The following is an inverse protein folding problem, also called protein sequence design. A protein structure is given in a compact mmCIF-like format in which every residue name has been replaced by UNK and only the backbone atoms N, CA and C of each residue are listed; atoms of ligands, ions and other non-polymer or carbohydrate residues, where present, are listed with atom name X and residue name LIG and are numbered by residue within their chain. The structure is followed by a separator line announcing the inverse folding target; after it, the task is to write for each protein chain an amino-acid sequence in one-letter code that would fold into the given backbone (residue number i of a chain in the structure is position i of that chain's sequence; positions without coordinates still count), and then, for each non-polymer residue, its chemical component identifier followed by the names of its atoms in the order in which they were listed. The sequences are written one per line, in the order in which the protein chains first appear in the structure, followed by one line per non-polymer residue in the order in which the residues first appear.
data_IF_962785597786
#
_entry.id   IF_962785597786
#
_cell.length_a   1.000
_cell.length_b   1.000
_cell.length_c   1.000
_cell.angle_alpha   90.00
_cell.angle_beta   90.00
_cell.angle_gamma   90.00
#
_symmetry.space_group_name_H-M   'P 1'
#
loop_
_entity.id
_entity.type
_entity.pdbx_description
1 polymer ?
#
# COMPACT_ATOMS: atom_id res chain seq x y z
N UNK A 1 -39.76 -2.46 -57.36
CA UNK A 1 -38.43 -1.34 -56.80
C UNK A 1 -38.32 -0.88 -55.26
N UNK A 2 -40.00 -1.49 -54.44
CA UNK A 2 -39.77 -0.97 -53.05
C UNK A 2 -38.85 -2.35 -52.02
N UNK A 3 -38.77 -3.29 -52.77
CA UNK A 3 -38.03 -4.33 -51.44
C UNK A 3 -36.78 -4.23 -51.96
N UNK A 4 -36.02 -3.65 -52.85
CA UNK A 4 -34.46 -3.34 -52.97
C UNK A 4 -33.95 -2.18 -52.01
N UNK A 5 -35.05 -1.39 -51.69
CA UNK A 5 -34.52 -0.21 -51.01
C UNK A 5 -34.36 -0.78 -49.02
N UNK A 6 -35.36 -2.05 -48.78
CA UNK A 6 -35.75 -2.50 -47.55
C UNK A 6 -34.12 -3.15 -47.45
N UNK A 7 -33.84 -4.07 -48.57
CA UNK A 7 -32.64 -4.59 -47.81
C UNK A 7 -31.16 -3.70 -48.03
N UNK A 8 -31.38 -2.60 -48.32
CA UNK A 8 -30.16 -1.94 -48.22
C UNK A 8 -30.43 -1.08 -47.12
N UNK A 9 -31.65 -0.79 -46.40
CA UNK A 9 -32.05 -0.34 -45.25
C UNK A 9 -31.17 -1.27 -43.97
N UNK A 10 -31.51 -2.45 -43.71
CA UNK A 10 -31.37 -3.85 -43.33
C UNK A 10 -29.80 -3.91 -43.46
N UNK A 11 -28.93 -3.74 -44.51
CA UNK A 11 -27.61 -3.93 -44.80
C UNK A 11 -26.79 -2.47 -44.11
N UNK A 12 -27.28 -1.62 -44.44
CA UNK A 12 -26.90 -0.23 -43.55
C UNK A 12 -26.83 -0.04 -41.80
N UNK A 13 -28.49 -0.76 -41.82
CA UNK A 13 -28.40 -0.89 -40.11
C UNK A 13 -27.43 -1.66 -39.65
N UNK A 14 -27.22 -2.52 -39.98
CA UNK A 14 -26.50 -3.61 -39.53
C UNK A 14 -24.84 -2.97 -39.37
N UNK A 15 -24.39 -2.35 -41.03
CA UNK A 15 -23.00 -1.96 -40.49
C UNK A 15 -22.98 -0.36 -39.56
N UNK A 16 -24.13 -0.18 -39.31
CA UNK A 16 -24.12 1.13 -38.20
C UNK A 16 -24.00 0.80 -37.30
N UNK A 17 -24.70 -0.29 -36.80
CA UNK A 17 -24.46 -1.25 -35.30
C UNK A 17 -23.23 -1.64 -35.06
N UNK A 18 -22.18 -1.58 -35.91
CA UNK A 18 -21.14 -2.26 -36.31
C UNK A 18 -20.08 -1.48 -35.90
N UNK A 19 -19.89 -0.29 -36.02
CA UNK A 19 -19.31 1.14 -36.25
C UNK A 19 -19.90 1.91 -34.94
N UNK A 20 -21.20 1.53 -34.07
CA UNK A 20 -21.95 2.23 -32.96
C UNK A 20 -21.06 1.07 -32.02
N UNK A 21 -20.63 -0.39 -31.95
CA UNK A 21 -19.94 -1.16 -31.64
C UNK A 21 -18.66 -0.81 -31.14
N UNK A 22 -17.95 -0.48 -32.15
CA UNK A 22 -16.29 -0.37 -32.61
C UNK A 22 -16.04 0.95 -31.88
N UNK A 23 -16.86 1.64 -32.50
CA UNK A 23 -16.78 3.31 -32.06
C UNK A 23 -16.67 3.49 -29.65
N UNK A 24 -17.72 2.23 -29.49
CA UNK A 24 -17.97 2.63 -27.71
C UNK A 24 -17.06 1.71 -27.41
N UNK A 25 -16.48 0.16 -28.13
CA UNK A 25 -14.98 -0.21 -28.16
C UNK A 25 -13.95 0.80 -28.19
N UNK A 26 -13.62 1.15 -28.65
CA UNK A 26 -12.53 2.53 -28.68
C UNK A 26 -12.60 3.17 -27.65
N UNK A 27 -13.44 4.09 -27.30
CA UNK A 27 -14.36 5.41 -26.27
C UNK A 27 -13.71 4.39 -24.98
N UNK A 28 -14.45 2.93 -24.81
CA UNK A 28 -13.81 2.01 -23.23
C UNK A 28 -12.01 2.04 -23.79
N UNK A 29 -11.66 1.57 -24.39
CA UNK A 29 -10.23 1.12 -24.64
C UNK A 29 -9.57 2.77 -24.20
N UNK A 30 -9.82 3.35 -24.81
CA UNK A 30 -9.18 4.93 -23.95
C UNK A 30 -9.34 5.75 -22.72
N UNK A 31 -10.63 5.00 -22.51
CA UNK A 31 -10.85 5.58 -20.96
C UNK A 31 -10.39 4.31 -19.72
N UNK A 32 -10.19 3.49 -20.05
CA UNK A 32 -9.86 2.45 -19.32
C UNK A 32 -8.23 3.08 -19.63
N UNK A 33 -7.34 3.08 -20.68
CA UNK A 33 -6.11 3.22 -20.48
C UNK A 33 -5.85 4.70 -19.46
N UNK A 34 -7.07 5.57 -20.02
CA UNK A 34 -6.58 6.70 -19.48
C UNK A 34 -6.37 7.09 -17.81
N UNK A 35 -7.72 5.71 -17.30
CA UNK A 35 -7.57 5.61 -15.59
C UNK A 35 -6.56 4.56 -15.43
N UNK A 36 -6.11 3.88 -16.19
CA UNK A 36 -4.81 3.15 -15.79
C UNK A 36 -3.80 4.32 -15.84
N UNK A 37 -3.58 5.29 -16.73
CA UNK A 37 -2.61 5.94 -17.16
C UNK A 37 -2.69 7.14 -15.94
N UNK A 38 -3.93 7.26 -15.07
CA UNK A 38 -4.11 8.57 -14.17
C UNK A 38 -3.28 7.25 -13.04
N UNK A 39 -4.13 6.19 -12.84
CA UNK A 39 -3.52 5.34 -11.67
C UNK A 39 -2.35 4.91 -11.58
N UNK A 40 -1.23 4.78 -12.62
CA UNK A 40 0.02 4.49 -13.07
C UNK A 40 0.65 5.64 -12.48
N UNK A 41 0.38 6.41 -13.05
CA UNK A 41 0.83 8.08 -12.48
C UNK A 41 0.92 8.40 -11.62
N UNK A 42 -0.41 8.71 -10.59
CA UNK A 42 -0.61 8.54 -9.03
C UNK A 42 0.42 7.95 -8.34
N UNK A 43 0.29 6.35 -8.78
CA UNK A 43 1.16 5.40 -8.12
C UNK A 43 2.70 5.67 -8.42
N UNK A 44 3.38 6.31 -9.71
CA UNK A 44 4.69 6.30 -10.06
C UNK A 44 4.97 7.82 -9.53
N UNK A 45 4.16 8.91 -9.54
CA UNK A 45 4.28 9.98 -9.07
C UNK A 45 4.72 10.23 -7.62
N UNK A 46 3.99 9.32 -6.94
CA UNK A 46 3.71 8.41 -5.67
C UNK A 46 4.84 7.80 -5.45
N UNK A 47 5.24 7.06 -6.28
CA UNK A 47 6.79 6.10 -6.22
C UNK A 47 7.85 6.30 -6.61
N UNK A 48 8.39 7.41 -7.55
CA UNK A 48 9.61 8.12 -8.10
C UNK A 48 9.93 9.69 -7.96
N UNK A 49 8.87 9.93 -6.67
CA UNK A 49 9.30 11.25 -6.97
C UNK A 49 8.81 12.56 -7.88
N UNK A 50 7.79 13.05 -7.33
CA UNK A 50 7.22 14.26 -8.43
C UNK A 50 8.03 14.64 -9.06
N UNK A 51 7.56 15.01 -10.58
CA UNK A 51 7.51 15.79 -11.32
C UNK A 51 8.40 17.28 -11.12
N UNK A 52 9.85 17.60 -11.19
CA UNK A 52 10.38 18.66 -10.42
C UNK A 52 9.59 20.30 -10.96
N UNK A 53 8.86 20.64 -10.16
CA UNK A 53 8.57 22.08 -10.51
C UNK A 53 9.63 22.40 -9.25
N UNK A 54 10.31 23.35 -9.71
CA UNK A 54 11.54 23.92 -8.95
C UNK A 54 11.46 25.29 -8.43
N UNK A 55 10.46 24.53 -7.43
CA UNK A 55 10.14 25.36 -6.52
C UNK A 55 11.62 24.98 -5.12
N UNK A 56 11.66 26.13 -4.35
CA UNK A 56 12.78 26.00 -4.07
C UNK A 56 12.36 25.12 -2.33
N UNK A 57 13.41 24.14 -2.27
CA UNK A 57 12.56 23.69 -1.44
C UNK A 57 12.61 23.99 0.59
N UNK A 58 12.14 24.30 0.67
CA UNK A 58 11.42 25.68 1.64
C UNK A 58 12.29 24.44 2.78
N UNK A 59 12.98 24.96 3.65
CA UNK A 59 13.43 24.02 4.88
C UNK A 59 12.28 23.77 5.56
N UNK A 60 11.85 24.08 6.43
CA UNK A 60 10.42 24.12 7.36
C UNK A 60 9.35 23.00 6.41
N UNK A 61 9.13 23.24 5.29
CA UNK A 61 8.32 22.50 4.43
C UNK A 61 9.08 20.82 3.99
N UNK A 62 10.54 20.46 4.34
CA UNK A 62 10.87 19.38 4.09
C UNK A 62 11.09 19.17 5.59
N UNK A 63 11.24 19.70 6.17
CA UNK A 63 11.11 18.96 7.87
C UNK A 63 9.34 18.37 8.24
N UNK A 64 8.77 19.05 7.84
CA UNK A 64 7.02 18.54 8.41
C UNK A 64 6.72 17.76 7.24
N UNK A 65 7.76 17.35 5.74
CA UNK A 65 7.16 15.96 4.89
C UNK A 65 8.05 14.77 5.63
N UNK A 66 9.44 15.28 6.27
CA UNK A 66 9.93 14.10 6.48
C UNK A 66 8.92 13.23 7.77
N UNK A 67 8.34 14.09 8.98
CA UNK A 67 7.64 14.18 10.06
C UNK A 67 6.36 13.29 9.14
N UNK A 68 6.10 13.71 8.34
CA UNK A 68 4.62 13.33 8.02
C UNK A 68 5.05 11.80 7.31
N UNK A 69 6.26 11.98 6.54
CA UNK A 69 6.15 10.71 5.93
C UNK A 69 7.03 9.14 6.93
N UNK A 70 7.18 9.56 8.36
CA UNK A 70 7.60 8.74 8.99
C UNK A 70 5.93 8.35 9.37
N UNK A 71 5.33 9.24 10.24
CA UNK A 71 3.61 8.49 10.30
C UNK A 71 3.17 7.77 9.52
N UNK A 72 2.89 8.03 8.52
CA UNK A 72 2.83 7.41 6.96
C UNK A 72 3.32 5.89 7.48
N UNK A 73 4.72 5.87 7.69
CA UNK A 73 5.46 4.91 7.76
C UNK A 73 5.26 3.72 8.49
N UNK A 74 4.78 4.45 9.88
CA UNK A 74 4.43 3.73 10.88
C UNK A 74 3.55 3.18 10.92
N UNK A 75 2.51 3.85 10.40
CA UNK A 75 0.72 3.59 10.23
C UNK A 75 0.64 2.12 8.69
N UNK A 76 1.45 2.38 7.57
CA UNK A 76 1.45 0.87 7.03
C UNK A 76 2.34 -0.16 7.77
N UNK A 77 3.41 -0.19 8.55
CA UNK A 77 3.70 -0.75 9.44
C UNK A 77 3.19 -1.83 10.39
N UNK A 78 2.44 -0.75 11.21
CA UNK A 78 0.95 -1.18 11.94
C UNK A 78 -0.04 -2.17 11.42
N UNK A 79 -0.24 -1.93 10.13
CA UNK A 79 -1.27 -2.53 9.80
C UNK A 79 -0.75 -4.01 9.31
N UNK A 80 0.20 -4.46 8.74
CA UNK A 80 1.04 -5.25 8.95
C UNK A 80 1.15 -6.60 9.54
N UNK A 81 0.36 -7.44 8.99
CA UNK A 81 0.06 -8.85 10.17
C UNK A 81 1.31 -9.78 9.52
N UNK A 82 2.39 -9.68 8.81
CA UNK A 82 3.63 -10.35 8.03
C UNK A 82 4.80 -10.68 9.13
N UNK A 83 5.69 -11.09 8.66
CA UNK A 83 7.64 -11.35 9.15
C UNK A 83 7.70 -9.83 9.33
N UNK A 84 8.50 -10.12 10.20
CA UNK A 84 9.50 -9.00 10.31
C UNK A 84 10.02 -8.33 9.34
N UNK A 85 10.82 -9.45 8.35
CA UNK A 85 11.43 -8.81 6.95
C UNK A 85 10.42 -7.88 6.37
N UNK A 86 9.13 -8.54 6.28
CA UNK A 86 7.70 -7.56 5.59
C UNK A 86 7.31 -6.37 6.04
N UNK A 87 7.59 -6.20 7.13
CA UNK A 87 6.68 -5.25 7.99
C UNK A 87 8.43 -3.84 8.02
N UNK A 88 9.58 -4.29 7.95
CA UNK A 88 10.29 -3.62 7.70
C UNK A 88 10.71 -2.77 6.56
N UNK A 89 10.34 -3.79 5.55
CA UNK A 89 10.11 -3.45 3.85
C UNK A 89 9.22 -2.76 3.42
N UNK A 90 7.92 -2.86 4.62
CA UNK A 90 7.13 -1.69 4.15
C UNK A 90 7.16 -0.66 5.08
N UNK A 91 7.84 -0.62 5.99
CA UNK A 91 8.46 0.48 6.46
C UNK A 91 9.06 1.66 5.63
N UNK A 92 10.36 0.86 5.14
CA UNK A 92 11.08 1.53 3.90
C UNK A 92 10.84 1.86 2.79
N UNK A 93 9.76 1.36 2.57
CA UNK A 93 8.90 1.65 0.90
C UNK A 93 7.91 2.89 1.18
N UNK A 94 7.68 3.15 2.40
CA UNK A 94 6.36 4.23 3.03
C UNK A 94 6.94 5.41 3.64
N UNK A 95 8.37 5.56 3.62
CA UNK A 95 9.22 6.40 4.17
C UNK A 95 9.90 7.02 2.83
N UNK A 96 9.72 6.52 1.87
CA UNK A 96 10.16 7.23 -0.10
C UNK A 96 8.96 7.50 -0.50
N UNK A 97 9.68 8.89 -1.20
CA UNK A 97 10.25 9.58 -1.60
C UNK A 97 10.89 10.56 -1.08
N UNK A 98 10.15 10.97 0.27
CA UNK A 98 10.33 11.91 1.27
C UNK A 98 12.02 12.01 1.52
N UNK A 99 12.21 10.74 1.84
CA UNK A 99 13.72 10.44 2.57
C UNK A 99 15.26 9.86 1.93
N UNK A 100 14.52 9.88 0.59
CA UNK A 100 15.84 10.48 -0.65
C UNK A 100 15.87 11.71 -0.92
N UNK A 101 15.04 13.02 -1.00
CA UNK A 101 14.99 13.69 -0.86
C UNK A 101 15.95 15.02 0.52
N UNK A 102 16.32 13.72 1.47
CA UNK A 102 17.16 14.56 3.18
C UNK A 102 18.16 15.20 2.25
N UNK A 103 18.97 14.91 1.34
CA UNK A 103 20.06 15.57 1.29
C UNK A 103 19.77 17.38 0.85
N UNK A 104 19.08 16.91 0.23
CA UNK A 104 18.76 18.47 -0.55
C UNK A 104 17.83 19.25 0.61
N UNK A 105 17.20 18.49 1.63
CA UNK A 105 16.51 19.63 2.45
C UNK A 105 17.57 19.75 3.67
N UNK A 106 18.91 19.13 3.57
CA UNK A 106 19.84 19.54 4.55
C UNK A 106 20.66 20.51 4.01
N UNK A 107 20.32 20.75 2.96
CA UNK A 107 21.38 21.82 1.78
C UNK A 107 20.38 23.45 1.99
N UNK A 108 19.12 22.69 1.92
CA UNK A 108 18.15 24.09 2.04
C UNK A 108 18.28 24.47 3.52
N UNK A 109 18.39 23.64 4.90
CA UNK A 109 18.68 23.99 6.19
C UNK A 109 19.88 24.55 6.28
N UNK A 110 20.79 24.21 5.84
CA UNK A 110 22.16 24.62 5.92
C UNK A 110 22.98 25.52 6.86
N UNK A 111 22.30 26.81 6.30
CA UNK A 111 22.00 28.20 7.20
C UNK A 111 21.28 28.72 8.43
N UNK A 112 20.67 27.38 8.77
CA UNK A 112 19.82 27.47 9.79
C UNK A 112 19.93 26.98 11.18
N UNK A 113 20.38 27.18 12.59
CA UNK A 113 21.31 25.77 13.06
C UNK A 113 20.40 25.26 13.69
N UNK A 114 18.63 26.09 14.26
CA UNK A 114 17.26 25.84 14.94
C UNK A 114 16.92 24.90 14.05
N UNK A 115 17.00 24.73 13.03
CA UNK A 115 16.31 24.03 11.86
C UNK A 115 16.77 22.47 11.51
N UNK A 116 18.27 22.82 11.63
CA UNK A 116 19.19 21.37 11.23
C UNK A 116 19.29 20.55 12.67
N UNK A 117 19.11 21.04 13.84
CA UNK A 117 18.58 20.31 14.98
C UNK A 117 17.04 20.12 14.85
N UNK A 118 15.72 20.49 14.59
CA UNK A 118 14.92 19.98 13.90
C UNK A 118 14.87 18.65 12.97
N UNK A 119 15.82 19.37 11.69
CA UNK A 119 16.05 18.11 11.12
C UNK A 119 16.93 16.61 11.76
N UNK A 120 17.85 17.06 12.32
CA UNK A 120 18.23 15.75 12.99
C UNK A 120 17.56 15.31 14.18
N UNK A 121 16.52 15.73 14.70
CA UNK A 121 15.59 14.84 15.81
C UNK A 121 14.82 14.33 14.83
N UNK A 122 14.50 14.66 13.57
CA UNK A 122 13.22 13.87 12.66
C UNK A 122 14.06 12.51 12.11
N UNK A 123 15.09 12.84 11.57
CA UNK A 123 16.39 11.48 11.32
C UNK A 123 16.38 10.36 12.61
N UNK A 124 16.55 11.20 13.93
CA UNK A 124 16.85 10.29 14.85
C UNK A 124 15.73 9.31 15.13
N UNK A 125 14.49 10.07 15.04
CA UNK A 125 12.56 9.32 15.06
C UNK A 125 12.68 8.42 14.50
N UNK A 126 12.77 9.03 12.65
CA UNK A 126 12.60 8.05 11.56
C UNK A 126 13.58 6.77 12.08
N UNK A 127 14.96 6.50 12.23
CA UNK A 127 15.62 5.49 12.70
C UNK A 127 14.98 4.33 13.86
N UNK A 128 14.77 5.54 15.44
CA UNK A 128 14.26 4.83 16.23
C UNK A 128 12.48 4.33 16.07
N UNK A 129 11.98 4.47 15.06
CA UNK A 129 10.81 4.01 14.10
C UNK A 129 10.65 2.74 13.77
N UNK A 130 11.81 2.72 13.07
CA UNK A 130 12.42 1.67 12.25
C UNK A 130 12.85 0.27 12.92
N UNK A 131 13.19 0.84 14.50
CA UNK A 131 13.96 -0.01 15.44
C UNK A 131 12.50 -0.40 16.44
N UNK A 132 11.47 0.06 16.61
CA UNK A 132 10.62 0.15 16.79
C UNK A 132 9.54 -1.18 16.02
N UNK A 133 9.05 -0.59 14.66
CA UNK A 133 8.84 -1.61 13.81
C UNK A 133 9.29 -3.26 13.95
N UNK A 134 10.69 -3.15 13.85
CA UNK A 134 11.29 -4.68 14.26
C UNK A 134 11.26 -5.10 14.99
N UNK A 135 11.39 -4.47 16.44
CA UNK A 135 10.46 -5.20 17.57
C UNK A 135 9.35 -5.95 18.16
N UNK A 136 8.19 -4.81 17.39
CA UNK A 136 6.72 -4.89 17.82
C UNK A 136 6.89 -6.69 16.74
N UNK A 137 7.30 -6.37 15.45
CA UNK A 137 6.77 -7.48 14.67
C UNK A 137 7.63 -8.71 15.05
N UNK A 138 8.86 -8.79 15.31
CA UNK A 138 9.62 -9.85 16.03
C UNK A 138 8.36 -10.43 17.43
N UNK A 139 7.76 -9.51 18.66
CA UNK A 139 6.79 -10.42 19.08
C UNK A 139 5.78 -10.56 19.00
N UNK A 140 5.04 -9.76 18.07
CA UNK A 140 3.66 -10.41 17.57
C UNK A 140 3.98 -12.01 17.09
N UNK A 141 5.13 -12.10 16.14
CA UNK A 141 5.68 -13.27 15.38
C UNK A 141 4.98 -14.60 16.25
N UNK A 142 5.91 -14.28 17.70
CA UNK A 142 6.09 -15.42 18.71
C UNK A 142 4.76 -15.45 19.31
N UNK A 143 3.55 -14.36 19.60
CA UNK A 143 2.55 -14.58 19.97
C UNK A 143 1.69 -15.55 18.88
N UNK A 144 1.66 -15.36 17.58
CA UNK A 144 1.01 -15.86 16.81
C UNK A 144 1.49 -17.23 16.49
N UNK A 145 2.82 -17.49 16.35
CA UNK A 145 3.16 -19.12 16.74
C UNK A 145 2.71 -19.46 17.94
N UNK A 146 2.75 -18.96 19.48
CA UNK A 146 2.44 -19.72 20.10
C UNK A 146 0.42 -19.82 20.02
N UNK A 147 0.03 -18.97 19.63
CA UNK A 147 -1.34 -19.05 19.67
C UNK A 147 -1.69 -19.87 18.41
N UNK A 148 -1.70 -20.03 17.19
CA UNK A 148 -1.92 -20.81 16.68
C UNK A 148 -0.94 -22.82 17.04
N UNK A 149 -0.01 -22.83 17.94
CA UNK A 149 0.06 -23.77 18.33
C UNK A 149 -0.78 -24.44 19.78
N UNK A 150 -1.35 -23.56 19.97
CA UNK A 150 -2.37 -24.09 20.92
C UNK A 150 -3.78 -24.19 20.06
N UNK A 151 -3.93 -23.81 19.57
CA UNK A 151 -5.64 -24.37 18.81
C UNK A 151 -4.99 -25.07 17.67
N UNK A 152 -3.75 -25.45 17.38
CA UNK A 152 -3.81 -26.60 16.40
C UNK A 152 -3.73 -27.90 17.17
N UNK A 153 -3.36 -27.70 18.78
CA UNK A 153 -3.55 -28.87 19.67
C UNK A 153 -5.16 -29.40 19.86
N UNK A 154 -5.49 -30.95 19.18
CA UNK A 154 -6.40 -31.30 19.34
C UNK A 154 -7.53 -31.24 20.53
N UNK A 155 -8.50 -30.97 21.25
CA UNK A 155 -8.71 -31.04 22.75
C UNK A 155 -8.69 -32.26 22.77
N UNK A 156 -7.73 -32.66 24.23
CA UNK A 156 -7.17 -33.85 24.93
C UNK A 156 -8.69 -34.36 24.91
N UNK A 157 -9.05 -35.26 24.15
CA UNK A 157 -10.23 -36.32 25.15
C UNK A 157 -10.66 -36.94 26.21
N UNK A 158 -11.28 -35.63 27.05
CA UNK A 158 -11.03 -35.94 28.54
C UNK A 158 -11.98 -36.98 28.95
N UNK A 159 -10.69 -37.64 29.91
CA UNK A 159 -10.88 -39.63 30.05
C UNK A 159 -12.82 -39.05 30.68
N UNK A 160 -13.52 -39.98 29.73
CA UNK A 160 -14.69 -40.62 30.06
C UNK A 160 -14.36 -42.31 30.84
N UNK A 161 -13.35 -41.94 31.92
CA UNK A 161 -13.50 -42.97 32.70
C UNK A 161 -14.05 -42.94 33.61
N UNK A 162 -15.57 -42.98 33.62
CA UNK A 162 -16.85 -43.39 34.61
C UNK A 162 -18.02 -44.26 34.31
N UNK A 163 -17.88 -45.41 33.82
CA UNK A 163 -18.45 -46.36 33.87
C UNK A 163 -18.17 -47.83 34.41
N UNK A 164 -17.62 -47.91 35.53
CA UNK A 164 -17.49 -48.81 36.39
C UNK A 164 -18.23 -48.86 37.66
N UNK A 165 -19.41 -49.95 37.34
CA UNK A 165 -20.66 -50.14 37.91
C UNK A 165 -21.71 -50.59 37.21
N UNK A 166 -22.62 -51.22 37.60
CA UNK A 166 -22.67 -52.58 38.21
C UNK A 166 -22.91 -53.90 37.15
N UNK A 167 -22.90 -54.68 37.44
CA UNK A 167 -23.61 -56.42 37.33
C UNK A 167 -23.08 -57.31 38.33
N UNK A 168 -23.84 -57.94 39.14
CA UNK A 168 -23.48 -58.99 40.04
C UNK A 168 -24.99 -59.73 39.93
N UNK A 169 -25.03 -60.86 39.14
CA UNK A 169 -26.36 -61.81 39.11
C UNK A 169 -26.14 -62.49 40.78
#
# INVERSE_FOLDING_TARGET
MMQDRQDRQERNARKKGRRGVMIGYFVFVVVVIAVCTVQITTQAVGRLGGISSSTPIDCDRGIESLMAAVERARSAAATSHETETKAVALFRASLEPEWSRRGDIERACAGQPDRLEALDAVIHLGFAEEHAVRRDAIELSDIRRKAASLLRRPASPSLSSSTQRESWP
#
